data_IF_065259678976
#
_entry.id   IF_065259678976
#
_cell.length_a   1.000
_cell.length_b   1.000
_cell.length_c   1.000
_cell.angle_alpha   90.00
_cell.angle_beta   90.00
_cell.angle_gamma   90.00
#
_symmetry.space_group_name_H-M   'P 1'
#
loop_
_entity.id
_entity.type
_entity.pdbx_description
1 polymer ?
#
# COMPACT_ATOMS: atom_id res chain seq x y z
N UNK A 1 -21.19 -49.23 3.71
CA UNK A 1 -21.29 -47.66 3.49
C UNK A 1 -20.43 -46.51 4.14
N UNK A 2 -19.31 -46.35 3.88
CA UNK A 2 -18.26 -45.72 4.64
C UNK A 2 -18.09 -44.55 3.94
N UNK A 3 -18.56 -43.31 4.60
CA UNK A 3 -18.71 -42.09 4.15
C UNK A 3 -17.03 -41.48 4.43
N UNK A 4 -16.58 -41.50 3.53
CA UNK A 4 -15.24 -39.88 3.10
C UNK A 4 -15.58 -38.91 3.40
N UNK A 5 -15.57 -38.43 4.63
CA UNK A 5 -15.64 -36.85 4.46
C UNK A 5 -14.26 -36.26 3.47
N UNK A 6 -14.46 -36.07 2.72
CA UNK A 6 -13.30 -35.03 1.82
C UNK A 6 -13.69 -33.36 2.69
N UNK A 7 -11.88 -33.86 3.18
CA UNK A 7 -11.61 -32.60 3.70
C UNK A 7 -11.19 -31.78 2.77
N UNK A 8 -12.09 -30.64 3.00
CA UNK A 8 -12.15 -29.29 1.71
C UNK A 8 -10.13 -28.86 1.62
N UNK A 9 -9.76 -28.52 0.58
CA UNK A 9 -8.62 -28.08 0.30
C UNK A 9 -8.19 -26.84 1.26
N UNK A 10 -7.39 -27.07 2.13
CA UNK A 10 -7.03 -25.51 3.12
C UNK A 10 -6.54 -24.50 1.86
N UNK A 11 -7.44 -23.59 0.99
CA UNK A 11 -7.07 -22.51 0.06
C UNK A 11 -6.45 -21.89 1.28
N UNK A 12 -5.34 -22.07 2.04
CA UNK A 12 -4.84 -21.09 2.11
C UNK A 12 -4.03 -20.81 1.12
N UNK A 13 -4.61 -19.79 0.79
CA UNK A 13 -3.32 -18.34 -0.48
C UNK A 13 -2.33 -18.13 0.60
N UNK A 14 -1.23 -18.89 0.42
CA UNK A 14 0.26 -18.25 1.22
C UNK A 14 0.58 -17.10 0.60
N UNK A 15 0.15 -15.92 0.93
CA UNK A 15 0.62 -14.80 0.78
C UNK A 15 1.74 -14.70 -0.03
N UNK A 16 2.23 -14.48 -1.20
CA UNK A 16 3.31 -14.38 -1.61
C UNK A 16 4.95 -14.20 -0.59
N UNK A 17 5.80 -14.51 -0.56
CA UNK A 17 6.63 -13.86 0.05
C UNK A 17 7.31 -13.01 -0.03
N UNK A 18 6.58 -11.89 0.69
CA UNK A 18 6.85 -10.79 0.25
C UNK A 18 8.14 -10.39 1.27
N UNK A 19 9.21 -9.93 0.40
CA UNK A 19 10.06 -9.40 1.33
C UNK A 19 9.78 -8.48 2.13
N UNK A 20 9.67 -8.62 3.31
CA UNK A 20 9.42 -7.61 4.49
C UNK A 20 10.64 -6.83 5.39
N UNK A 21 11.89 -6.96 4.68
CA UNK A 21 12.99 -6.54 5.08
C UNK A 21 12.83 -5.12 5.16
N UNK A 22 13.13 -4.54 6.15
CA UNK A 22 13.33 -2.88 6.50
C UNK A 22 14.00 -2.23 4.95
N UNK A 23 13.12 -1.01 4.85
CA UNK A 23 14.03 0.12 3.44
C UNK A 23 14.28 0.95 4.51
N UNK A 24 15.41 1.60 4.24
CA UNK A 24 16.29 2.76 4.41
C UNK A 24 15.81 3.70 4.74
N UNK A 25 15.30 4.12 3.27
CA UNK A 25 14.45 4.78 3.47
C UNK A 25 13.52 5.54 4.24
N UNK A 26 12.33 4.81 4.41
CA UNK A 26 11.32 4.45 5.05
C UNK A 26 11.68 4.35 6.54
N UNK A 27 12.63 3.92 7.27
CA UNK A 27 13.38 3.85 8.15
C UNK A 27 13.72 5.47 8.95
N UNK A 28 14.41 6.09 7.79
CA UNK A 28 14.79 7.25 8.01
C UNK A 28 13.46 8.47 8.00
N UNK A 29 12.60 8.27 6.93
CA UNK A 29 11.04 9.07 7.28
C UNK A 29 10.10 8.30 8.59
N UNK A 30 10.32 7.13 9.30
CA UNK A 30 9.65 7.07 10.34
C UNK A 30 10.18 8.21 11.48
N UNK A 31 11.81 8.06 11.07
CA UNK A 31 12.54 8.86 12.59
C UNK A 31 12.41 10.23 12.61
N UNK A 32 12.59 10.76 11.58
CA UNK A 32 12.63 12.03 11.06
C UNK A 32 10.70 12.94 10.66
N UNK A 33 9.47 11.51 10.59
CA UNK A 33 8.55 12.77 10.13
C UNK A 33 7.88 12.73 11.21
N UNK A 34 6.61 13.62 11.37
CA UNK A 34 5.71 14.25 12.50
C UNK A 34 4.75 13.91 11.60
N UNK A 35 4.08 13.27 12.88
CA UNK A 35 2.42 12.89 12.98
C UNK A 35 1.67 14.44 12.60
N UNK A 36 0.24 14.23 12.34
CA UNK A 36 -0.67 15.32 11.55
C UNK A 36 -1.06 15.89 12.84
N UNK A 37 -1.32 15.11 14.04
CA UNK A 37 -1.64 16.35 15.11
C UNK A 37 -0.60 17.31 15.14
N UNK A 38 0.95 16.98 15.28
CA UNK A 38 1.39 17.74 15.40
C UNK A 38 1.72 18.98 14.49
N UNK A 39 1.67 18.62 13.40
CA UNK A 39 1.36 19.76 12.61
C UNK A 39 0.20 20.56 12.71
N UNK A 40 -1.33 19.93 12.54
CA UNK A 40 -2.30 20.95 12.70
C UNK A 40 -2.06 21.69 14.14
N UNK A 41 -2.01 21.34 15.08
CA UNK A 41 -1.67 22.15 15.94
C UNK A 41 -0.95 23.34 15.77
N UNK A 42 0.56 22.85 15.15
CA UNK A 42 1.68 23.87 15.26
C UNK A 42 1.36 25.18 13.99
N UNK A 43 0.39 24.74 12.83
CA UNK A 43 0.08 25.57 12.09
C UNK A 43 -1.51 26.51 12.01
N UNK A 44 -2.35 25.81 13.40
CA UNK A 44 -3.51 26.52 14.12
C UNK A 44 -5.09 26.00 12.75
N UNK A 45 -4.50 24.49 12.43
CA UNK A 45 -5.54 24.21 11.25
C UNK A 45 -6.10 23.21 12.12
N UNK A 46 -7.54 23.04 12.36
CA UNK A 46 -8.76 22.05 12.94
C UNK A 46 -9.03 21.33 12.43
N UNK A 47 -8.06 20.93 11.30
CA UNK A 47 -8.66 19.59 9.82
C UNK A 47 -8.05 18.37 10.75
N UNK A 48 -9.43 17.14 11.40
CA UNK A 48 -9.03 15.81 11.97
C UNK A 48 -8.49 15.30 10.94
N UNK A 49 -8.20 15.28 9.84
CA UNK A 49 -7.30 13.95 8.94
C UNK A 49 -6.44 15.57 8.06
N UNK A 50 -5.44 14.86 7.79
CA UNK A 50 -4.33 15.46 7.22
C UNK A 50 -4.81 15.65 5.91
N UNK A 51 -4.80 16.70 4.89
CA UNK A 51 -5.33 17.15 3.87
C UNK A 51 -5.09 16.11 2.57
N UNK A 52 -3.70 15.55 2.83
CA UNK A 52 -3.24 14.50 1.82
C UNK A 52 -4.07 12.94 1.80
N UNK A 53 -4.72 12.81 3.05
CA UNK A 53 -5.34 11.48 3.13
C UNK A 53 -6.17 11.08 2.13
N UNK A 54 -6.93 12.08 1.21
CA UNK A 54 -7.79 11.88 -0.09
C UNK A 54 -7.38 11.27 -0.87
N UNK A 55 -5.92 11.59 -1.21
CA UNK A 55 -4.92 11.47 -2.52
C UNK A 55 -4.18 10.34 -1.71
N UNK A 56 -4.21 9.70 -0.73
CA UNK A 56 -4.02 8.17 0.10
C UNK A 56 -4.44 7.35 -0.69
N UNK A 57 -6.14 7.81 -0.03
CA UNK A 57 -7.48 6.68 -0.14
C UNK A 57 -7.63 6.33 -2.03
N UNK A 58 -7.29 7.16 -2.88
CA UNK A 58 -7.68 7.73 -4.53
C UNK A 58 -6.39 6.59 -4.78
N UNK A 59 -4.74 6.66 -4.81
CA UNK A 59 -3.63 6.09 -4.88
C UNK A 59 -3.77 4.48 -4.60
N UNK A 60 -4.96 4.17 -3.34
CA UNK A 60 -4.90 2.72 -2.89
C UNK A 60 -6.09 2.14 -4.09
N UNK A 61 -7.08 3.17 -4.49
CA UNK A 61 -8.37 2.69 -5.51
C UNK A 61 -7.69 2.44 -6.63
N UNK A 62 -6.71 3.54 -6.74
CA UNK A 62 -6.07 3.29 -8.75
C UNK A 62 -5.61 2.34 -8.86
N UNK A 63 -4.51 1.84 -7.17
CA UNK A 63 -3.74 0.54 -7.69
C UNK A 63 -4.48 -1.00 -7.71
N UNK A 64 -5.52 -0.81 -7.08
CA UNK A 64 -6.50 -1.81 -6.95
C UNK A 64 -7.04 -1.89 -8.85
N UNK A 65 -6.65 -1.06 -9.67
CA UNK A 65 -7.46 -0.68 -11.21
C UNK A 65 -9.17 -0.11 -10.97
N UNK A 66 -9.61 0.41 -10.01
CA UNK A 66 -10.45 1.09 -9.88
C UNK A 66 -11.72 0.83 -9.42
N UNK A 67 -12.35 1.06 -8.75
CA UNK A 67 -13.54 0.84 -8.25
C UNK A 67 -14.94 0.59 -9.31
N UNK A 68 -14.66 0.79 -10.54
CA UNK A 68 -15.43 0.64 -11.62
C UNK A 68 -15.06 -0.47 -12.90
N UNK A 69 -13.96 -1.06 -12.93
CA UNK A 69 -14.35 -2.01 -13.57
C UNK A 69 -14.98 -3.26 -13.35
N UNK A 70 -16.51 -2.72 -14.22
CA UNK A 70 -17.30 -3.55 -14.38
C UNK A 70 -17.42 -4.78 -16.02
N UNK A 71 -16.05 -4.09 -16.51
CA UNK A 71 -15.54 -4.55 -18.11
C UNK A 71 -15.27 -5.99 -17.53
N UNK A 72 -14.16 -6.44 -16.40
CA UNK A 72 -13.52 -7.62 -16.21
C UNK A 72 -14.75 -8.63 -15.11
N UNK A 73 -15.56 -8.30 -15.10
CA UNK A 73 -16.50 -9.36 -14.32
C UNK A 73 -17.17 -9.73 -15.45
N UNK A 74 -17.57 -9.15 -16.97
CA UNK A 74 -18.02 -9.89 -18.03
C UNK A 74 -16.60 -10.06 -19.13
N UNK A 75 -15.49 -9.82 -19.45
CA UNK A 75 -14.58 -10.53 -20.02
C UNK A 75 -14.53 -11.87 -19.56
N UNK A 76 -14.56 -12.76 -20.51
CA UNK A 76 -14.38 -13.82 -20.71
C UNK A 76 -12.35 -14.06 -20.85
N UNK A 77 -12.26 -15.10 -19.88
CA UNK A 77 -10.71 -15.11 -18.90
C UNK A 77 -9.67 -15.50 -20.22
N UNK A 78 -10.02 -15.90 -21.36
CA UNK A 78 -9.41 -16.26 -22.42
C UNK A 78 -8.84 -15.36 -23.52
N UNK A 79 -9.01 -14.26 -23.76
CA UNK A 79 -9.06 -13.56 -24.97
C UNK A 79 -7.75 -12.55 -25.31
N UNK A 80 -8.24 -11.21 -24.31
CA UNK A 80 -7.37 -10.19 -24.23
C UNK A 80 -6.27 -9.96 -23.03
N UNK A 81 -6.19 -10.82 -21.80
CA UNK A 81 -5.40 -10.60 -20.93
C UNK A 81 -4.06 -10.73 -21.08
N UNK A 82 -3.15 -9.27 -20.61
CA UNK A 82 -1.47 -9.60 -21.43
C UNK A 82 -1.02 -9.51 -19.83
N UNK A 83 -0.45 -10.96 -19.45
CA UNK A 83 0.24 -11.12 -18.08
C UNK A 83 0.92 -9.83 -17.28
N UNK A 84 1.73 -8.97 -18.62
CA UNK A 84 2.98 -7.72 -18.11
C UNK A 84 1.77 -6.81 -17.43
N UNK A 85 0.37 -6.89 -17.77
CA UNK A 85 -0.68 -5.74 -17.16
C UNK A 85 -0.97 -6.32 -16.06
N UNK A 86 -1.05 -7.15 -15.17
CA UNK A 86 -1.42 -7.50 -14.52
C UNK A 86 -0.25 -7.69 -12.97
N UNK A 87 0.99 -7.52 -13.75
CA UNK A 87 2.17 -7.42 -12.38
C UNK A 87 2.28 -5.78 -12.25
N UNK A 88 1.28 -5.02 -12.09
CA UNK A 88 1.04 -3.24 -11.82
C UNK A 88 -0.13 -3.08 -11.13
N UNK A 89 -1.09 -3.97 -10.75
CA UNK A 89 -2.00 -4.16 -10.16
C UNK A 89 -2.06 -4.60 -8.49
N UNK A 90 -1.95 -3.92 -7.49
CA UNK A 90 -2.30 -4.36 -6.32
C UNK A 90 -3.70 -4.66 -5.43
N UNK A 91 -3.86 -5.82 -5.21
CA UNK A 91 -5.07 -6.32 -5.12
C UNK A 91 -5.84 -5.61 -4.09
N UNK A 92 -7.29 -5.47 -3.78
CA UNK A 92 -7.40 -4.53 -2.27
C UNK A 92 -6.87 -5.61 -1.49
N UNK A 93 -7.04 -6.96 -1.21
CA UNK A 93 -7.21 -8.07 -0.18
C UNK A 93 -5.58 -7.80 -0.20
N UNK A 94 -5.26 -8.44 -1.01
CA UNK A 94 -3.28 -8.80 -1.00
C UNK A 94 -2.98 -7.20 -0.48
N UNK A 95 -3.16 -5.94 -0.77
CA UNK A 95 -2.53 -5.24 -0.31
C UNK A 95 -3.04 -5.00 0.79
N UNK A 96 -4.02 -5.15 1.57
CA UNK A 96 -4.32 -4.79 3.13
C UNK A 96 -3.80 -5.97 3.80
N UNK A 97 -3.61 -7.32 3.46
CA UNK A 97 -2.57 -7.91 4.29
C UNK A 97 -1.38 -7.53 4.32
N UNK A 98 -0.93 -7.39 2.94
CA UNK A 98 0.72 -6.69 3.48
C UNK A 98 0.87 -5.95 4.24
N UNK A 99 -0.23 -4.73 4.24
CA UNK A 99 -0.03 -3.22 4.68
C UNK A 99 -0.03 -3.70 6.46
N UNK A 100 -1.06 -4.83 6.62
CA UNK A 100 -0.89 -5.37 8.21
C UNK A 100 -0.18 -5.69 8.99
N UNK A 101 0.90 -6.50 7.84
CA UNK A 101 1.81 -7.08 8.44
C UNK A 101 3.14 -6.17 8.61
N UNK A 102 3.40 -5.73 7.54
CA UNK A 102 4.20 -4.56 7.43
C UNK A 102 4.01 -3.07 8.85
N UNK A 103 2.73 -3.25 9.03
CA UNK A 103 2.21 -2.34 9.98
C UNK A 103 2.71 -2.62 11.45
N UNK A 104 2.55 -4.21 11.35
CA UNK A 104 2.97 -5.23 12.77
C UNK A 104 4.61 -4.91 13.15
N UNK A 105 5.01 -5.15 11.65
CA UNK A 105 6.85 -5.65 11.59
C UNK A 105 6.93 -4.44 12.30
N UNK A 106 6.95 -3.13 11.88
CA UNK A 106 8.07 -1.79 11.27
C UNK A 106 7.09 -0.91 11.88
N UNK A 107 5.40 -0.07 11.59
CA UNK A 107 5.22 0.82 12.03
C UNK A 107 4.07 0.96 12.56
N UNK A 108 4.25 -0.32 13.67
CA UNK A 108 3.18 -0.28 14.81
C UNK A 108 3.29 1.20 15.55
N UNK A 109 4.14 1.79 15.76
CA UNK A 109 4.49 2.91 16.75
C UNK A 109 3.64 4.45 15.67
N UNK A 110 3.54 3.91 14.58
CA UNK A 110 2.81 5.70 13.94
C UNK A 110 1.88 5.65 14.21
N UNK A 111 1.02 7.00 14.41
CA UNK A 111 -0.13 6.63 13.98
C UNK A 111 -0.28 6.61 12.88
N UNK A 112 -2.25 6.56 13.00
CA UNK A 112 -3.36 6.60 11.61
C UNK A 112 -3.36 8.22 11.06
N UNK A 113 -3.33 8.62 10.19
CA UNK A 113 -3.14 8.24 8.82
C UNK A 113 -1.98 7.49 8.11
N UNK A 114 -0.88 7.81 9.00
CA UNK A 114 0.59 8.04 8.32
C UNK A 114 1.19 6.52 8.30
N UNK A 115 1.35 5.39 9.10
CA UNK A 115 1.58 4.46 8.85
C UNK A 115 1.16 3.31 7.75
N UNK A 116 0.09 3.84 7.18
CA UNK A 116 -0.58 2.92 6.09
C UNK A 116 -0.02 3.85 5.24
N UNK A 117 0.46 5.42 4.74
CA UNK A 117 1.60 6.30 4.19
C UNK A 117 2.72 4.65 3.53
N UNK A 118 3.57 4.92 5.38
CA UNK A 118 4.48 3.90 5.08
C UNK A 118 4.02 2.41 4.67
N UNK A 119 3.50 2.05 5.19
CA UNK A 119 3.18 0.47 4.51
C UNK A 119 3.02 0.30 3.49
N UNK A 120 2.23 1.49 2.62
CA UNK A 120 1.83 1.46 1.37
C UNK A 120 3.23 1.52 0.57
N UNK A 121 4.02 2.70 0.48
CA UNK A 121 5.31 2.88 -0.16
C UNK A 121 6.04 1.93 0.03
N UNK A 122 6.20 1.13 1.72
CA UNK A 122 6.83 -0.24 1.32
C UNK A 122 6.60 -1.20 0.02
N UNK A 123 5.10 -1.61 0.34
CA UNK A 123 4.50 -2.32 -0.92
C UNK A 123 4.71 -2.02 -2.23
N UNK A 124 4.76 -1.17 -2.60
CA UNK A 124 4.78 -0.60 -3.85
C UNK A 124 6.45 -0.54 -3.95
N UNK A 125 7.25 -0.46 -3.73
CA UNK A 125 9.15 -0.47 -3.54
C UNK A 125 9.31 -1.60 -3.81
N UNK A 126 8.74 -2.44 -2.52
CA UNK A 126 8.98 -4.51 -2.98
C UNK A 126 8.42 -4.83 -3.89
N UNK A 127 7.33 -4.53 -4.92
CA UNK A 127 6.72 -4.98 -6.04
C UNK A 127 7.29 -4.02 -7.28
N UNK A 128 7.97 -3.04 -6.96
CA UNK A 128 8.52 -2.56 -7.75
C UNK A 128 8.31 -1.52 -8.91
N UNK A 129 7.18 -1.22 -8.38
CA UNK A 129 6.23 -0.18 -9.09
C UNK A 129 6.40 1.57 -8.84
N UNK A 130 7.80 1.54 -7.79
CA UNK A 130 8.36 2.71 -7.59
C UNK A 130 9.94 2.25 -6.85
N UNK A 131 10.74 3.12 -7.03
CA UNK A 131 12.05 2.91 -6.88
C UNK A 131 12.37 3.50 -5.41
N UNK A 132 13.23 3.18 -4.64
CA UNK A 132 13.80 3.47 -3.13
C UNK A 132 14.68 5.34 -3.56
N UNK A 133 15.45 5.02 -4.56
CA UNK A 133 16.29 6.13 -5.25
C UNK A 133 15.71 7.51 -6.01
N UNK A 134 14.51 7.26 -6.76
CA UNK A 134 13.76 7.61 -7.68
C UNK A 134 12.53 8.35 -6.27
N UNK A 135 12.13 7.75 -5.36
CA UNK A 135 10.92 8.19 -4.15
C UNK A 135 12.53 9.47 -3.33
N UNK A 136 13.00 8.97 -2.87
CA UNK A 136 14.23 9.77 -2.12
C UNK A 136 14.69 11.06 -3.30
N UNK A 137 14.83 11.21 -4.75
CA UNK A 137 15.09 12.40 -5.49
C UNK A 137 13.72 13.39 -5.37
N UNK A 138 12.47 12.58 -5.88
CA UNK A 138 11.45 13.22 -5.66
C UNK A 138 11.30 13.90 -4.27
N UNK A 139 11.73 13.42 -3.34
CA UNK A 139 11.25 14.07 -1.92
C UNK A 139 12.13 14.91 -2.07
N UNK A 140 12.93 15.75 -2.06
CA UNK A 140 14.12 16.75 -2.67
C UNK A 140 13.23 17.62 -3.31
N UNK A 141 12.80 17.64 -4.63
CA UNK A 141 12.11 18.18 -5.54
C UNK A 141 10.89 18.52 -4.45
N UNK A 142 10.18 18.70 -3.93
CA UNK A 142 9.07 18.87 -2.94
C UNK A 142 9.75 19.23 -2.10
N UNK A 143 10.17 19.39 -0.75
CA UNK A 143 11.22 20.09 -0.17
C UNK A 143 11.78 21.37 -0.29
N UNK A 144 12.42 21.17 -1.70
CA UNK A 144 12.88 22.42 -2.38
C UNK A 144 11.37 22.95 -2.80
N UNK A 145 9.98 23.04 -3.02
CA UNK A 145 9.15 23.82 -3.45
C UNK A 145 8.12 24.05 -1.89
N UNK A 146 8.80 23.69 -0.96
CA UNK A 146 7.98 23.96 0.43
C UNK A 146 9.08 24.86 1.06
N UNK A 147 10.56 24.90 0.91
CA UNK A 147 11.02 25.53 1.37
C UNK A 147 11.51 27.14 0.43
#
# INVERSE_FOLDING_TARGET
MTNSVNKAPDTGQTLPDLDTSPIELLEKIKREGRAWDELSEQYGVDNPDPPWRLSLESTCDALNGGYWNISALCETKEDDRKPEDEDRKLDALERRQEEDELVNQHYVDIPFPERQLLSLAHSMIRHGLIDEDDLAKHMKVVEKRLN
#
